data_IF_213652360704
#
_entry.id   IF_213652360704
#
_cell.length_a   1.000
_cell.length_b   1.000
_cell.length_c   1.000
_cell.angle_alpha   90.00
_cell.angle_beta   90.00
_cell.angle_gamma   90.00
#
_symmetry.space_group_name_H-M   'P 1'
#
loop_
_entity.id
_entity.type
_entity.pdbx_description
1 polymer ?
#
# COMPACT_ATOMS: atom_id res chain seq x y z
N UNK A 1 4.26 9.78 5.70
CA UNK A 1 4.75 8.83 4.38
C UNK A 1 5.85 10.29 4.10
N UNK A 2 6.86 9.23 3.84
CA UNK A 2 8.37 10.12 3.37
C UNK A 2 8.54 9.53 1.96
N UNK A 3 9.17 10.51 1.13
CA UNK A 3 9.76 10.23 -0.20
C UNK A 3 11.53 9.63 0.48
N UNK A 4 11.60 8.22 -0.14
CA UNK A 4 12.97 7.32 -0.02
C UNK A 4 14.33 8.32 -0.72
N UNK A 5 13.97 8.85 -1.58
CA UNK A 5 15.38 9.69 -1.88
C UNK A 5 15.68 11.05 -1.76
N UNK A 6 14.83 11.82 -1.61
CA UNK A 6 14.84 12.98 -1.11
C UNK A 6 14.92 12.99 0.43
N UNK A 7 14.47 12.35 1.14
CA UNK A 7 13.57 12.57 2.21
C UNK A 7 12.52 13.03 2.89
N UNK A 8 12.19 13.70 1.89
CA UNK A 8 11.05 14.69 1.65
C UNK A 8 10.02 14.02 2.89
N UNK A 9 9.34 14.92 3.40
CA UNK A 9 8.03 14.58 4.70
C UNK A 9 7.04 14.42 3.63
N UNK A 10 6.37 13.95 2.97
CA UNK A 10 5.42 13.94 1.80
C UNK A 10 3.69 14.28 2.39
N UNK A 11 3.28 13.76 3.73
CA UNK A 11 2.22 13.52 4.40
C UNK A 11 2.49 13.45 5.67
N UNK A 12 2.41 14.15 6.67
CA UNK A 12 1.55 13.53 8.26
C UNK A 12 0.99 14.37 8.79
N UNK A 13 -0.27 13.57 8.57
CA UNK A 13 -1.92 13.73 9.13
C UNK A 13 -1.87 13.01 10.21
N UNK A 14 -3.16 13.65 11.01
CA UNK A 14 -3.74 13.39 12.34
C UNK A 14 -4.55 12.51 12.13
N UNK A 15 -4.86 11.42 12.16
CA UNK A 15 -6.08 10.65 12.39
C UNK A 15 -6.91 10.44 13.57
N UNK A 16 -7.54 10.25 13.49
CA UNK A 16 -8.58 10.17 14.62
C UNK A 16 -8.65 8.39 14.46
N UNK A 17 -8.27 7.89 13.86
CA UNK A 17 -8.12 6.42 13.39
C UNK A 17 -7.25 5.39 12.40
N UNK A 18 -6.45 4.15 12.54
CA UNK A 18 -6.05 3.55 11.68
C UNK A 18 -6.87 2.82 10.78
N UNK A 19 -7.98 3.31 10.90
CA UNK A 19 -9.17 2.55 9.33
C UNK A 19 -8.51 2.69 8.29
N UNK A 20 -8.34 2.18 7.09
CA UNK A 20 -8.26 2.12 6.03
C UNK A 20 -9.34 3.29 5.24
N UNK A 21 -10.20 3.14 5.50
CA UNK A 21 -10.88 4.43 4.72
C UNK A 21 -10.03 5.82 4.87
N UNK A 22 -10.02 6.47 5.81
CA UNK A 22 -9.53 7.58 6.45
C UNK A 22 -7.83 7.21 5.95
N UNK A 23 -6.78 6.39 6.01
CA UNK A 23 -5.44 6.20 5.52
C UNK A 23 -5.71 6.60 3.57
N UNK A 24 -6.79 5.53 3.17
CA UNK A 24 -7.52 5.74 1.24
C UNK A 24 -7.43 7.49 1.44
N UNK A 25 -8.24 7.96 1.65
CA UNK A 25 -8.66 9.52 1.78
C UNK A 25 -7.10 10.29 1.47
N UNK A 26 -6.73 10.05 2.58
CA UNK A 26 -5.27 11.04 2.55
C UNK A 26 -3.93 10.72 1.51
N UNK A 27 -3.97 9.34 1.51
CA UNK A 27 -3.40 9.13 0.25
C UNK A 27 -3.89 9.52 -1.07
N UNK A 28 -4.89 9.97 -1.56
CA UNK A 28 -5.89 10.03 -2.94
C UNK A 28 -5.56 11.66 -2.94
N UNK A 29 -5.69 12.14 -1.69
CA UNK A 29 -5.16 13.85 -1.97
C UNK A 29 -3.69 13.99 -2.07
N UNK A 30 -2.76 12.69 -1.02
CA UNK A 30 -1.25 13.31 -1.56
C UNK A 30 -0.63 12.62 -3.13
N UNK A 31 -1.71 11.87 -3.86
CA UNK A 31 -1.52 11.25 -4.86
C UNK A 31 -1.90 12.35 -5.97
N UNK A 32 -2.71 13.37 -5.77
CA UNK A 32 -3.32 14.21 -6.39
C UNK A 32 -2.41 15.30 -6.35
N UNK A 33 -1.62 15.90 -5.22
CA UNK A 33 -0.50 16.79 -5.31
C UNK A 33 0.50 16.24 -6.31
N UNK A 34 1.09 15.10 -5.56
CA UNK A 34 2.63 14.83 -5.67
C UNK A 34 2.89 14.15 -6.79
N UNK A 35 1.54 13.00 -7.45
CA UNK A 35 1.52 12.16 -8.58
C UNK A 35 1.61 10.54 -7.72
N UNK A 36 1.68 9.37 -8.46
CA UNK A 36 2.03 8.52 -7.86
C UNK A 36 3.25 7.41 -7.66
N UNK A 37 3.88 7.28 -6.70
CA UNK A 37 4.97 6.93 -6.89
C UNK A 37 5.29 5.49 -7.50
N UNK A 38 6.63 4.81 -7.48
CA UNK A 38 6.61 3.86 -8.29
C UNK A 38 6.48 2.30 -7.56
N UNK A 39 6.85 2.35 -6.21
CA UNK A 39 6.23 1.68 -4.94
C UNK A 39 6.44 2.13 -3.98
N UNK A 40 5.28 1.67 -2.80
CA UNK A 40 5.43 2.00 -1.45
C UNK A 40 6.19 0.73 -0.45
N UNK A 41 7.20 0.84 0.10
CA UNK A 41 7.51 0.57 1.35
C UNK A 41 6.87 0.71 2.00
N UNK A 42 6.37 -0.66 3.08
CA UNK A 42 5.54 -0.26 4.12
C UNK A 42 6.00 -1.47 5.14
N UNK A 43 5.89 -1.11 6.34
CA UNK A 43 5.87 -2.47 7.71
C UNK A 43 4.77 -3.75 7.73
N UNK A 44 4.87 -4.68 8.15
CA UNK A 44 3.45 -5.82 7.76
C UNK A 44 2.65 -5.37 9.27
N UNK A 45 2.17 -3.94 9.49
CA UNK A 45 0.94 -3.94 10.27
C UNK A 45 0.07 -3.22 9.50
N UNK A 46 -1.24 -3.37 10.57
CA UNK A 46 -2.28 -2.63 10.01
C UNK A 46 -1.83 -1.10 10.03
N UNK A 47 -2.74 -0.29 9.11
CA UNK A 47 -3.90 -0.74 8.30
C UNK A 47 -2.90 -1.43 6.66
N UNK A 48 -1.22 -1.57 6.52
CA UNK A 48 -0.85 -1.54 5.50
C UNK A 48 -0.48 -2.86 5.03
N UNK A 49 -0.75 -3.84 5.79
CA UNK A 49 -1.00 -5.60 5.36
C UNK A 49 -2.01 -5.80 6.52
N UNK A 50 -2.71 -6.96 6.34
CA UNK A 50 -3.40 -7.81 6.97
C UNK A 50 -3.08 -9.27 7.28
N UNK A 51 -2.52 -10.09 8.57
CA UNK A 51 -2.20 -11.39 8.37
C UNK A 51 -2.84 -12.35 8.07
N UNK A 52 -4.85 -12.44 7.65
CA UNK A 52 -5.79 -12.72 7.48
C UNK A 52 -5.91 -12.54 6.03
N UNK A 53 -5.16 -11.96 5.29
CA UNK A 53 -5.71 -11.44 3.67
C UNK A 53 -4.28 -12.47 3.04
N UNK A 54 -4.90 -12.59 1.60
CA UNK A 54 -4.33 -13.67 0.62
C UNK A 54 -3.36 -12.48 0.55
N UNK A 55 -1.67 -13.37 0.24
CA UNK A 55 -0.04 -13.10 0.69
C UNK A 55 -0.43 -11.72 1.47
N UNK A 56 -0.93 -11.76 2.99
CA UNK A 56 -0.39 -10.39 3.83
C UNK A 56 -1.45 -9.16 3.32
N UNK A 57 -2.08 -9.00 2.01
CA UNK A 57 -2.73 -7.98 1.65
C UNK A 57 -3.53 -7.23 2.48
N UNK A 58 -3.82 -5.74 2.35
CA UNK A 58 -4.90 -5.31 3.43
C UNK A 58 -5.54 -4.75 2.21
N UNK A 59 -6.59 -4.21 2.17
CA UNK A 59 -7.77 -3.36 1.28
C UNK A 59 -7.13 -2.21 0.96
N UNK A 60 -5.88 -1.35 1.67
CA UNK A 60 -5.01 -0.28 1.32
C UNK A 60 -3.91 -0.58 0.25
N UNK A 61 -3.77 -2.34 0.18
CA UNK A 61 -2.47 -2.66 -0.37
C UNK A 61 -2.90 -2.73 -1.74
N UNK A 62 -4.31 -3.66 -1.76
CA UNK A 62 -5.09 -3.74 -3.12
C UNK A 62 -5.28 -2.71 -3.77
N UNK A 63 -5.74 -1.60 -3.12
CA UNK A 63 -5.53 -0.16 -4.42
C UNK A 63 -4.45 0.26 -4.57
N UNK A 64 -3.42 0.23 -3.63
CA UNK A 64 -1.89 0.77 -3.87
C UNK A 64 -1.54 -0.17 -5.55
N UNK A 65 -2.21 -1.55 -5.15
CA UNK A 65 -1.46 -2.43 -6.65
C UNK A 65 -2.61 -1.95 -8.23
N UNK A 66 -3.87 -1.75 -7.13
CA UNK A 66 -4.91 -1.26 -8.81
C UNK A 66 -4.15 0.16 -9.29
N UNK A 67 -3.56 0.86 -8.34
CA UNK A 67 -3.01 2.17 -9.21
C UNK A 67 -1.59 1.76 -9.89
N UNK A 68 -0.84 0.93 -9.96
CA UNK A 68 0.11 0.67 -10.60
C UNK A 68 1.24 0.64 -9.46
N UNK A 69 1.42 1.13 -8.27
CA UNK A 69 2.21 1.18 -7.60
C UNK A 69 2.68 -0.54 -6.95
N UNK A 70 3.97 -0.58 -7.12
CA UNK A 70 4.56 -2.01 -6.33
C UNK A 70 4.21 -1.87 -4.66
N UNK A 71 4.05 -3.04 -4.16
CA UNK A 71 4.13 -2.97 -2.84
C UNK A 71 5.90 -3.73 -2.28
N UNK A 72 6.50 -2.62 -1.78
CA UNK A 72 8.00 -3.29 -1.22
C UNK A 72 7.88 -3.36 0.74
N UNK A 73 7.81 -5.17 0.98
CA UNK A 73 7.66 -5.39 1.89
C UNK A 73 9.06 -5.45 3.09
N UNK A 74 9.53 -4.71 3.98
CA UNK A 74 10.39 -5.24 4.86
C UNK A 74 10.80 -6.81 5.62
N UNK A 75 12.28 -7.45 5.17
CA UNK A 75 12.01 -8.98 6.21
C UNK A 75 11.65 -8.68 7.50
N UNK A 76 11.20 -9.94 7.87
CA UNK A 76 11.11 -9.98 9.76
C UNK A 76 12.01 -9.78 9.67
N UNK A 77 12.47 -9.39 11.38
CA UNK A 77 13.13 -9.29 12.26
C UNK A 77 14.56 -8.24 11.63
N UNK A 78 14.10 -7.32 10.20
CA UNK A 78 15.63 -6.47 9.85
C UNK A 78 14.74 -4.94 9.94
N UNK A 79 14.98 -4.32 11.37
CA UNK A 79 14.47 -2.62 11.64
C UNK A 79 15.31 -1.92 10.96
N UNK A 80 16.40 -2.57 10.76
CA UNK A 80 17.29 -1.73 9.83
C UNK A 80 16.83 -1.05 8.48
N UNK A 81 15.81 -1.94 7.54
CA UNK A 81 15.79 -1.78 6.37
C UNK A 81 14.62 -0.13 6.61
N UNK A 82 13.68 0.12 8.09
CA UNK A 82 13.06 1.76 7.79
C UNK A 82 13.94 2.02 8.94
N UNK A 83 14.75 2.39 9.88
CA UNK A 83 16.06 2.70 10.39
C UNK A 83 15.95 4.30 10.24
N UNK A 84 15.68 4.78 9.03
CA UNK A 84 15.40 6.35 8.68
C UNK A 84 14.65 6.85 8.72
N UNK A 85 13.51 6.11 8.70
CA UNK A 85 11.65 6.24 8.70
C UNK A 85 11.72 6.35 10.05
N UNK A 86 12.06 5.32 10.99
CA UNK A 86 12.12 5.24 12.33
C UNK A 86 12.67 6.48 13.22
N UNK A 87 14.02 7.06 13.11
CA UNK A 87 14.94 7.83 13.45
C UNK A 87 13.68 9.40 13.32
N UNK A 88 13.20 9.46 11.92
CA UNK A 88 12.23 10.85 11.83
C UNK A 88 10.90 11.05 12.75
N UNK A 89 10.49 9.46 12.53
CA UNK A 89 9.23 9.31 13.53
C UNK A 89 9.65 9.12 15.01
N UNK A 90 10.91 9.14 15.64
CA UNK A 90 11.34 9.67 16.99
C UNK A 90 11.56 11.24 16.65
N UNK A 91 11.78 11.87 15.96
CA UNK A 91 12.08 13.28 16.15
C UNK A 91 10.65 14.30 16.12
N UNK A 92 9.64 13.61 15.14
CA UNK A 92 8.80 13.69 15.35
C UNK A 92 7.52 13.60 16.40
N UNK A 93 7.83 12.53 17.26
CA UNK A 93 7.10 12.40 18.57
C UNK A 93 7.83 12.93 19.38
N UNK A 94 9.06 13.44 19.49
CA UNK A 94 9.42 14.34 20.68
C UNK A 94 9.47 15.82 20.54
N UNK A 95 8.95 16.50 19.08
CA UNK A 95 8.74 17.82 18.68
C UNK A 95 7.30 18.12 18.72
N UNK A 96 6.72 17.39 17.91
CA UNK A 96 5.39 17.96 17.42
C UNK A 96 4.23 16.85 18.61
N UNK A 97 4.49 16.15 19.52
CA UNK A 97 3.61 15.01 19.74
C UNK A 97 3.70 15.17 21.68
N UNK A 98 4.50 15.65 21.93
CA UNK A 98 5.24 16.12 23.04
C UNK A 98 5.37 17.50 23.91
N UNK A 99 4.23 18.03 24.51
CA UNK A 99 2.80 17.37 24.84
C UNK A 99 2.41 16.96 23.75
N UNK A 100 1.03 16.39 23.66
CA UNK A 100 0.02 16.14 22.42
C UNK A 100 -0.88 17.65 22.52
N UNK A 101 -1.08 18.96 21.39
CA UNK A 101 -1.86 19.01 20.93
C UNK A 101 -3.58 18.89 21.81
N UNK A 102 -3.98 20.31 22.10
CA UNK A 102 -5.52 19.63 22.70
C UNK A 102 -6.39 19.49 22.02
N UNK A 103 -6.15 19.41 20.95
CA UNK A 103 -7.49 18.91 19.72
C UNK A 103 -6.84 18.34 17.95
N UNK A 104 -7.33 17.71 17.41
CA UNK A 104 -6.83 17.32 16.10
C UNK A 104 -6.31 18.23 15.32
N UNK A 105 -6.64 19.38 15.58
CA UNK A 105 -6.66 20.62 14.59
C UNK A 105 -6.30 21.44 14.88
N UNK A 106 -5.63 21.24 16.24
CA UNK A 106 -3.82 21.74 16.95
C UNK A 106 -2.70 21.11 16.50
N UNK A 107 -3.14 20.08 16.64
CA UNK A 107 -1.98 18.92 16.96
C UNK A 107 -1.38 18.31 15.21
N UNK A 108 -2.81 18.64 14.10
CA UNK A 108 -2.42 18.69 12.96
C UNK A 108 -1.09 20.14 12.13
N UNK A 109 -1.91 20.90 12.96
CA UNK A 109 -1.02 22.78 12.85
C UNK A 109 0.52 22.41 13.48
N UNK A 110 0.87 21.64 14.59
CA UNK A 110 1.80 21.36 14.64
C UNK A 110 2.68 20.04 13.89
N UNK A 111 2.01 19.40 13.08
CA UNK A 111 2.84 18.24 12.28
C UNK A 111 2.77 19.38 11.08
N UNK A 112 1.76 20.07 10.49
CA UNK A 112 2.26 21.24 9.49
C UNK A 112 3.79 22.16 9.82
N UNK A 113 4.02 22.39 10.73
CA UNK A 113 5.18 23.37 11.32
C UNK A 113 6.30 22.74 11.36
N UNK A 114 6.43 21.40 11.71
CA UNK A 114 7.35 20.19 11.63
C UNK A 114 7.44 19.93 10.38
N UNK A 115 6.74 19.54 9.99
CA UNK A 115 6.48 19.44 8.14
C UNK A 115 7.65 20.25 7.66
N UNK A 116 7.11 21.25 7.37
CA UNK A 116 7.83 22.78 6.73
C UNK A 116 9.39 22.80 7.08
N UNK A 117 9.81 22.83 8.69
CA UNK A 117 10.91 22.83 8.79
C UNK A 117 11.54 21.75 8.85
N UNK A 118 11.17 20.22 8.43
CA UNK A 118 11.88 19.51 8.33
C UNK A 118 11.96 19.42 6.58
N UNK A 119 11.39 19.91 6.40
CA UNK A 119 11.70 19.62 4.30
C UNK A 119 12.41 20.92 3.75
N UNK A 120 12.36 22.12 4.79
CA UNK A 120 13.03 23.74 3.80
C UNK A 120 14.37 24.19 5.12
N UNK A 121 14.47 23.66 6.01
CA UNK A 121 15.39 24.01 7.32
C UNK A 121 16.17 23.67 7.38
N UNK A 122 16.21 21.96 7.71
CA UNK A 122 16.47 21.01 8.53
C UNK A 122 18.02 20.20 7.20
N UNK A 123 18.99 20.53 7.15
CA UNK A 123 19.73 20.08 6.42
C UNK A 123 20.15 18.13 7.11
N UNK A 124 19.78 17.49 6.13
CA UNK A 124 20.57 16.14 6.34
C UNK A 124 21.89 15.28 5.63
N UNK A 125 22.65 14.98 6.23
CA UNK A 125 24.35 14.58 6.51
C UNK A 125 23.87 13.48 4.60
N UNK A 126 22.99 12.48 4.41
CA UNK A 126 23.34 11.60 3.69
C UNK A 126 22.10 12.29 2.49
N UNK A 127 22.32 13.80 2.70
CA UNK A 127 21.80 14.40 1.25
C UNK A 127 22.66 15.85 1.09
N UNK A 128 24.27 15.16 1.57
CA UNK A 128 25.70 16.05 1.16
C UNK A 128 24.95 17.61 1.96
N UNK A 129 24.42 17.61 3.67
CA UNK A 129 23.68 18.82 3.60
C UNK A 129 22.85 19.54 3.14
N UNK A 130 21.93 19.12 2.62
CA UNK A 130 20.69 19.37 1.89
C UNK A 130 19.54 19.42 2.62
N UNK A 131 18.60 20.22 2.22
CA UNK A 131 17.07 20.08 2.85
C UNK A 131 16.42 19.33 1.99
N UNK A 132 15.64 18.81 2.23
CA UNK A 132 14.97 17.63 1.25
C UNK A 132 14.08 18.13 0.44
N UNK A 133 14.03 19.91 0.93
CA UNK A 133 13.17 20.04 -0.35
C UNK A 133 13.61 20.96 -1.59
N UNK A 134 14.90 20.73 -1.48
CA UNK A 134 16.04 21.09 -2.35
C UNK A 134 16.30 20.08 -3.24
N UNK A 135 16.33 18.89 -3.36
CA UNK A 135 16.36 17.54 -4.19
C UNK A 135 15.11 16.92 -4.37
N UNK A 136 13.97 17.38 -3.90
CA UNK A 136 12.43 16.61 -3.95
C UNK A 136 12.04 17.10 -5.22
N UNK A 137 11.67 16.07 -6.32
CA UNK A 137 10.79 16.02 -7.34
C UNK A 137 9.71 15.42 -7.25
N UNK A 138 8.45 16.04 -7.53
CA UNK A 138 7.35 14.95 -7.41
C UNK A 138 7.31 14.07 -8.84
N UNK A 139 6.36 13.31 -8.88
CA UNK A 139 5.86 11.95 -9.42
C UNK A 139 5.53 12.20 -11.31
N UNK A 140 6.22 12.23 -12.01
CA UNK A 140 5.67 12.57 -13.00
C UNK A 140 4.27 11.71 -13.68
N UNK A 141 3.93 10.37 -12.90
CA UNK A 141 2.75 9.51 -13.09
C UNK A 141 1.49 10.53 -12.56
N UNK A 142 0.50 10.90 -13.35
CA UNK A 142 -0.56 11.74 -12.38
C UNK A 142 -1.57 10.86 -11.75
N UNK A 143 -2.37 10.97 -10.52
CA UNK A 143 -3.70 10.35 -10.70
C UNK A 143 -4.61 10.59 -11.14
N UNK A 144 -4.83 9.66 -11.60
CA UNK A 144 -6.44 10.10 -12.59
C UNK A 144 -7.36 9.09 -12.08
N UNK A 145 -7.60 8.01 -10.52
CA UNK A 145 -8.49 7.41 -10.56
C UNK A 145 -8.01 6.23 -10.74
N UNK A 146 -9.04 4.97 -10.40
CA UNK A 146 -8.67 3.50 -10.68
C UNK A 146 -8.69 3.39 -11.74
N UNK A 147 -7.92 2.29 -12.47
CA UNK A 147 -8.20 1.93 -13.78
C UNK A 147 -8.93 1.02 -14.24
N UNK A 148 -9.98 0.82 -14.91
CA UNK A 148 -10.55 -0.50 -15.35
C UNK A 148 -10.10 -1.39 -15.73
N UNK A 149 -9.83 -3.01 -15.03
CA UNK A 149 -9.68 -4.07 -15.19
C UNK A 149 -10.03 -4.71 -15.86
N UNK A 150 -9.48 -5.37 -17.28
CA UNK A 150 -10.03 -6.14 -18.54
C UNK A 150 -9.04 -7.66 -18.39
N UNK A 151 -9.68 -8.82 -18.79
CA UNK A 151 -8.96 -9.95 -18.71
C UNK A 151 -8.98 -10.63 -19.98
N UNK A 152 -8.82 -9.80 -20.86
CA UNK A 152 -8.64 -11.00 -22.33
C UNK A 152 -8.27 -11.49 -22.84
N UNK A 153 -7.43 -12.52 -21.57
CA UNK A 153 -6.44 -14.06 -22.27
C UNK A 153 -6.95 -15.00 -21.27
N UNK A 154 -8.63 -14.15 -20.54
CA UNK A 154 -9.05 -14.79 -19.52
C UNK A 154 -10.43 -15.92 -19.97
N UNK A 155 -10.89 -17.01 -19.44
CA UNK A 155 -12.17 -17.31 -20.26
C UNK A 155 -13.13 -16.62 -19.39
N UNK A 156 -12.91 -16.07 -18.32
CA UNK A 156 -14.16 -15.33 -17.66
C UNK A 156 -12.94 -14.33 -16.59
N UNK A 157 -13.99 -13.21 -16.58
CA UNK A 157 -13.73 -12.07 -14.88
C UNK A 157 -15.25 -12.35 -13.97
N UNK A 158 -14.66 -12.43 -13.00
CA UNK A 158 -15.61 -12.08 -12.10
C UNK A 158 -15.47 -11.73 -10.56
N UNK A 159 -16.65 -10.88 -10.13
CA UNK A 159 -16.60 -9.96 -9.21
C UNK A 159 -15.94 -10.93 -8.09
N UNK A 160 -15.42 -10.60 -7.50
CA UNK A 160 -15.42 -11.14 -5.79
C UNK A 160 -16.69 -10.38 -4.81
N UNK A 161 -17.45 -11.05 -4.27
CA UNK A 161 -18.20 -10.79 -3.20
C UNK A 161 -17.74 -10.03 -1.95
N UNK A 162 -18.97 -9.56 -1.11
CA UNK A 162 -17.97 -8.09 0.01
C UNK A 162 -17.78 -9.42 1.21
N UNK A 163 -18.11 -10.51 1.27
CA UNK A 163 -17.54 -11.49 1.99
C UNK A 163 -15.89 -12.69 1.21
N UNK A 164 -15.91 -11.96 0.04
CA UNK A 164 -14.61 -12.37 -0.11
C UNK A 164 -14.47 -13.81 -1.24
N UNK A 165 -15.64 -13.93 -1.66
CA UNK A 165 -15.72 -15.14 -2.11
C UNK A 165 -16.44 -15.03 -3.63
N UNK A 166 -15.95 -15.82 -4.64
CA UNK A 166 -15.92 -16.24 -5.82
C UNK A 166 -17.12 -17.30 -5.93
N UNK A 167 -17.76 -16.64 -7.24
CA UNK A 167 -18.86 -17.33 -8.14
C UNK A 167 -19.14 -18.21 -8.72
N UNK A 168 -19.10 -19.19 -9.28
CA UNK A 168 -18.64 -20.31 -10.17
C UNK A 168 -19.61 -21.40 -9.98
N UNK A 169 -20.27 -21.22 -11.86
CA UNK A 169 -21.06 -22.68 -11.80
C UNK A 169 -22.21 -23.36 -10.51
N UNK A 170 -22.43 -22.30 -9.45
CA UNK A 170 -23.56 -22.41 -8.44
C UNK A 170 -22.82 -22.61 -7.14
N UNK A 171 -21.08 -22.62 -7.45
CA UNK A 171 -20.27 -22.69 -6.43
C UNK A 171 -19.78 -21.48 -6.35
N UNK A 172 -19.22 -21.62 -4.65
CA UNK A 172 -18.86 -20.05 -3.51
C UNK A 172 -17.53 -20.69 -3.39
N UNK A 173 -16.44 -20.25 -3.77
CA UNK A 173 -14.94 -20.55 -3.75
C UNK A 173 -14.53 -19.34 -2.56
N UNK A 174 -13.89 -19.33 -1.69
CA UNK A 174 -13.36 -19.02 -0.91
C UNK A 174 -11.95 -18.22 -1.45
N UNK A 175 -12.02 -17.00 -1.55
CA UNK A 175 -10.70 -16.05 -2.09
C UNK A 175 -10.19 -15.69 -0.93
N UNK A 176 -10.64 -13.86 -0.85
CA UNK A 176 -9.81 -13.49 0.47
C UNK A 176 -11.24 -12.18 0.29
N UNK A 177 -11.29 -11.68 1.59
CA UNK A 177 -12.05 -10.33 1.79
C UNK A 177 -11.75 -9.06 1.68
N UNK A 178 -10.26 -9.61 1.29
CA UNK A 178 -9.16 -7.73 0.69
C UNK A 178 -9.29 -7.70 -0.54
N UNK A 179 -9.55 -8.78 -1.17
CA UNK A 179 -10.13 -8.14 -3.13
C UNK A 179 -11.94 -8.19 -2.81
N UNK A 180 -12.58 -7.79 -1.62
CA UNK A 180 -13.92 -7.90 -2.63
C UNK A 180 -13.79 -6.20 -2.91
N UNK A 181 -15.02 -6.45 -3.92
CA UNK A 181 -15.60 -5.72 -4.70
C UNK A 181 -14.31 -5.75 -6.01
N UNK A 182 -13.63 -6.12 -6.16
CA UNK A 182 -12.69 -6.10 -7.06
C UNK A 182 -13.03 -7.84 -8.31
N UNK A 183 -12.59 -7.24 -9.50
CA UNK A 183 -12.33 -8.28 -10.48
C UNK A 183 -11.31 -8.98 -10.82
N UNK A 184 -11.47 -10.53 -10.75
CA UNK A 184 -10.39 -11.12 -11.41
C UNK A 184 -10.61 -11.72 -12.42
N UNK A 185 -9.42 -12.16 -13.20
CA UNK A 185 -9.64 -13.24 -13.89
C UNK A 185 -9.59 -14.98 -13.53
N UNK A 186 -10.46 -15.63 -14.31
CA UNK A 186 -10.34 -16.48 -14.03
C UNK A 186 -10.03 -17.48 -15.32
N UNK A 187 -9.59 -18.76 -15.38
CA UNK A 187 -9.19 -19.28 -16.53
C UNK A 187 -9.11 -20.84 -16.30
N UNK A 188 -9.64 -21.80 -17.14
CA UNK A 188 -9.85 -23.16 -17.05
C UNK A 188 -8.26 -23.85 -17.52
N UNK A 189 -7.82 -24.42 -17.00
CA UNK A 189 -6.48 -25.36 -17.11
C UNK A 189 -6.10 -26.59 -16.93
N UNK A 190 -7.53 -26.97 -16.87
CA UNK A 190 -7.75 -28.41 -16.49
C UNK A 190 -8.66 -28.59 -16.35
N UNK A 191 -9.51 -29.89 -16.26
CA UNK A 191 -10.67 -30.40 -16.05
C UNK A 191 -11.16 -30.07 -14.75
N UNK A 192 -12.25 -28.65 -14.61
CA UNK A 192 -12.50 -28.31 -13.44
C UNK A 192 -11.31 -27.78 -12.16
N UNK A 193 -10.17 -27.42 -13.11
CA UNK A 193 -9.36 -26.61 -12.07
C UNK A 193 -8.62 -24.99 -12.72
N UNK A 194 -9.52 -24.80 -11.84
CA UNK A 194 -9.30 -22.96 -12.47
C UNK A 194 -7.94 -22.71 -11.92
N UNK A 195 -7.32 -21.18 -12.79
CA UNK A 195 -6.40 -20.16 -12.36
C UNK A 195 -7.21 -19.08 -11.67
N UNK A 196 -7.00 -18.06 -10.77
CA UNK A 196 -7.18 -16.87 -10.69
C UNK A 196 -6.20 -15.96 -10.78
N UNK A 197 -6.42 -15.01 -11.42
CA UNK A 197 -5.76 -14.04 -11.53
C UNK A 197 -5.91 -12.52 -11.00
N UNK A 198 -5.28 -11.62 -10.68
CA UNK A 198 -5.95 -10.61 -10.28
C UNK A 198 -4.58 -9.66 -10.85
N UNK A 199 -5.22 -8.83 -11.94
CA UNK A 199 -4.17 -7.85 -12.75
C UNK A 199 -3.20 -8.60 -13.25
N UNK A 200 -2.16 -8.18 -13.63
CA UNK A 200 -1.10 -9.63 -13.99
C UNK A 200 -0.37 -10.74 -12.86
N UNK A 201 -1.39 -10.46 -11.64
CA UNK A 201 -0.97 -11.66 -10.46
C UNK A 201 -1.68 -12.64 -11.18
N UNK A 202 -0.70 -13.93 -10.94
CA UNK A 202 -1.68 -15.10 -10.64
C UNK A 202 -1.42 -15.69 -9.32
N UNK A 203 -2.85 -15.78 -8.67
CA UNK A 203 -3.11 -16.34 -7.49
C UNK A 203 -2.80 -16.88 -6.90
N UNK A 204 -3.43 -18.16 -7.64
CA UNK A 204 -3.74 -19.60 -6.66
C UNK A 204 -4.39 -20.12 -7.89
N UNK A 205 -4.81 -21.68 -7.88
CA UNK A 205 -5.60 -22.47 -8.26
C UNK A 205 -6.80 -23.10 -7.34
N UNK A 206 -8.24 -23.03 -8.01
CA UNK A 206 -9.23 -23.67 -7.08
C UNK A 206 -9.55 -24.83 -7.64
N UNK A 207 -10.37 -25.81 -7.32
CA UNK A 207 -11.21 -26.64 -7.34
C UNK A 207 -12.11 -26.56 -6.94
N UNK A 208 -13.52 -26.94 -8.08
CA UNK A 208 -14.88 -26.90 -7.70
C UNK A 208 -15.28 -27.82 -6.97
N UNK A 209 -14.79 -28.51 -6.58
CA UNK A 209 -14.63 -29.70 -5.53
C UNK A 209 -14.52 -29.80 -4.35
N UNK A 210 -13.29 -28.62 -3.68
CA UNK A 210 -12.42 -28.52 -2.73
C UNK A 210 -13.20 -26.69 -2.16
N UNK A 211 -13.68 -26.07 -3.15
CA UNK A 211 -13.99 -24.68 -3.06
C UNK A 211 -13.49 -23.54 -2.15
N UNK A 212 -11.75 -23.97 -2.16
CA UNK A 212 -10.78 -23.06 -1.61
C UNK A 212 -9.69 -22.84 -2.54
N UNK A 213 -8.87 -21.78 -2.79
CA UNK A 213 -8.11 -21.22 -3.65
C UNK A 213 -6.78 -22.01 -3.08
N UNK A 214 -5.79 -22.61 -3.62
CA UNK A 214 -4.92 -23.21 -3.47
C UNK A 214 -3.86 -21.99 -3.64
N UNK A 215 -3.01 -21.24 -2.88
CA UNK A 215 -2.46 -20.19 -3.22
C UNK A 215 -1.05 -20.02 -3.90
N UNK A 216 -0.70 -19.51 -5.08
CA UNK A 216 0.69 -19.59 -5.77
C UNK A 216 1.62 -19.69 -4.41
N UNK A 217 3.41 -19.11 -5.16
CA UNK A 217 4.27 -18.69 -4.08
C UNK A 217 3.76 -16.85 -4.01
N UNK A 218 4.09 -16.16 -2.89
CA UNK A 218 3.86 -14.94 -2.37
C UNK A 218 4.62 -14.32 -3.63
N UNK A 219 3.59 -13.34 -4.07
CA UNK A 219 4.60 -12.46 -5.50
C UNK A 219 5.27 -11.44 -4.89
N UNK A 220 4.32 -11.13 -3.51
CA UNK A 220 4.42 -9.66 -2.89
C UNK A 220 5.38 -9.78 -1.94
N UNK A 221 6.54 -10.90 -1.86
CA UNK A 221 7.69 -11.53 -0.60
C UNK A 221 8.30 -10.09 -0.31
N UNK A 222 8.90 -10.36 0.65
CA UNK A 222 9.90 -9.28 0.69
C UNK A 222 10.89 -9.34 -0.46
N UNK A 223 10.58 -7.79 -0.68
CA UNK A 223 11.44 -6.87 -1.62
C UNK A 223 11.67 -5.92 -1.28
N UNK A 224 12.73 -5.27 -1.21
CA UNK A 224 13.11 -3.72 -0.97
C UNK A 224 14.09 -3.12 -2.17
N UNK A 225 13.81 -2.24 -2.93
CA UNK A 225 15.01 -1.42 -3.63
C UNK A 225 16.27 -1.10 -2.36
N UNK A 226 17.07 -1.18 -2.85
CA UNK A 226 18.39 -1.05 -2.69
C UNK A 226 18.83 0.51 -2.25
N UNK A 227 19.35 0.64 -1.19
CA UNK A 227 19.44 1.85 -0.57
C UNK A 227 20.18 3.02 -1.20
N UNK A 228 19.92 3.66 -2.25
CA UNK A 228 20.73 4.33 -3.31
C UNK A 228 20.77 5.56 -2.22
#
# INVERSE_FOLDING_TARGET
MTDHASRFLLMCEALDSVREELAITAFEQLFRERGLPEAIRSDNGVPFASPNGLFNLSRLSVWWLRLGIAIERIQPGQPQQNGRHERMHLTLKKEATRPAGQNSLQQQGRFDAFQKEFNTERPHEGLDMKCPAEVYTPSCRPYTGLPELSYPLHDRDVMITACGRLCLHRKKINVSTVLAGQRVGIKEVDEGIWLVSFMSYDLGYFDLEQKTLQPLDNPFGPRVSPMS
#
